data_IF_527011031654
#
_entry.id   IF_527011031654
#
_cell.length_a   1.000
_cell.length_b   1.000
_cell.length_c   1.000
_cell.angle_alpha   90.00
_cell.angle_beta   90.00
_cell.angle_gamma   90.00
#
_symmetry.space_group_name_H-M   'P 1'
#
loop_
_entity.id
_entity.type
_entity.pdbx_description
1 polymer ?
#
# COMPACT_ATOMS: atom_id res chain seq x y z
N UNK A 1 33.49 47.19 -61.48
CA UNK A 1 33.49 46.06 -60.35
C UNK A 1 31.99 46.54 -59.94
N UNK A 2 31.71 45.53 -60.51
CA UNK A 2 30.14 44.83 -60.09
C UNK A 2 29.77 44.33 -58.58
N UNK A 3 28.97 44.89 -57.59
CA UNK A 3 28.80 44.41 -56.62
C UNK A 3 28.20 42.67 -56.83
N UNK A 4 27.90 41.77 -55.83
CA UNK A 4 27.65 41.09 -56.00
C UNK A 4 26.64 41.11 -54.97
N UNK A 5 25.23 40.75 -55.66
CA UNK A 5 24.02 40.87 -54.98
C UNK A 5 23.61 39.22 -54.60
N UNK A 6 24.26 38.93 -52.98
CA UNK A 6 23.49 37.50 -52.75
C UNK A 6 22.17 38.11 -52.28
N UNK A 7 21.39 36.98 -53.06
CA UNK A 7 19.96 37.06 -52.39
C UNK A 7 20.05 36.15 -51.20
N UNK A 8 19.12 36.72 -50.46
CA UNK A 8 18.63 36.00 -48.48
C UNK A 8 18.54 34.67 -48.89
N UNK A 9 18.42 34.13 -49.86
CA UNK A 9 17.92 32.42 -49.97
C UNK A 9 19.21 31.73 -50.28
N UNK A 10 20.08 31.79 -49.05
CA UNK A 10 21.39 30.61 -49.11
C UNK A 10 21.15 30.09 -47.42
N UNK A 11 20.33 30.67 -46.42
CA UNK A 11 20.16 30.36 -45.23
C UNK A 11 19.37 28.77 -45.00
N UNK A 12 19.45 27.78 -46.09
CA UNK A 12 19.34 26.54 -46.00
C UNK A 12 20.29 25.57 -45.51
N UNK A 13 21.10 25.81 -44.69
CA UNK A 13 21.88 24.72 -44.48
C UNK A 13 21.17 24.23 -43.02
N UNK A 14 20.26 23.38 -43.12
CA UNK A 14 19.61 22.69 -41.83
C UNK A 14 21.31 22.24 -41.20
N UNK A 15 21.18 22.13 -39.95
CA UNK A 15 22.15 21.50 -38.92
C UNK A 15 20.48 21.27 -38.28
N UNK A 16 20.02 20.43 -39.03
CA UNK A 16 19.08 19.47 -37.61
C UNK A 16 20.53 18.33 -37.24
N UNK A 17 20.57 18.71 -36.09
CA UNK A 17 21.94 18.13 -34.86
C UNK A 17 20.50 17.43 -34.05
N UNK A 18 20.10 16.22 -35.00
CA UNK A 18 19.55 15.30 -34.28
C UNK A 18 20.42 14.85 -32.91
N UNK A 19 20.80 15.47 -32.09
CA UNK A 19 20.67 15.28 -30.80
C UNK A 19 19.67 14.73 -30.36
N UNK A 20 19.38 13.35 -30.48
CA UNK A 20 18.12 12.66 -29.41
C UNK A 20 18.40 13.00 -27.59
N UNK A 21 17.92 13.69 -27.20
CA UNK A 21 18.22 14.19 -25.66
C UNK A 21 18.10 12.72 -25.05
N UNK A 22 19.33 12.04 -24.95
CA UNK A 22 19.13 10.45 -24.23
C UNK A 22 18.82 10.92 -22.25
N UNK A 23 19.14 12.07 -22.08
CA UNK A 23 18.66 11.90 -20.83
C UNK A 23 17.19 11.99 -20.65
N UNK A 24 16.42 12.84 -21.48
CA UNK A 24 14.86 12.80 -20.90
C UNK A 24 14.36 11.05 -20.52
N UNK A 25 14.59 10.55 -21.45
CA UNK A 25 14.08 9.26 -21.05
C UNK A 25 14.70 8.67 -19.36
N UNK A 26 16.19 8.54 -18.96
CA UNK A 26 16.07 8.72 -17.75
C UNK A 26 15.71 9.07 -16.69
N UNK A 27 15.12 10.30 -16.93
CA UNK A 27 14.71 11.06 -15.76
C UNK A 27 12.82 10.81 -15.69
N UNK A 28 12.11 10.15 -16.62
CA UNK A 28 10.79 9.50 -16.74
C UNK A 28 11.10 8.60 -15.93
N UNK A 29 11.88 7.22 -16.05
CA UNK A 29 11.86 6.09 -15.80
C UNK A 29 12.21 6.46 -13.90
N UNK A 30 12.72 7.50 -13.26
CA UNK A 30 12.88 8.00 -11.87
C UNK A 30 12.08 8.62 -11.10
N UNK A 31 10.95 9.66 -12.38
CA UNK A 31 10.04 10.03 -11.93
C UNK A 31 9.04 8.70 -11.74
N UNK A 32 9.05 8.10 -12.44
CA UNK A 32 8.01 6.52 -12.70
C UNK A 32 8.55 5.29 -11.16
N UNK A 33 9.39 5.60 -10.95
CA UNK A 33 10.06 4.61 -10.20
C UNK A 33 9.57 5.68 -8.92
N UNK A 34 9.83 6.35 -8.51
CA UNK A 34 9.68 7.54 -6.83
C UNK A 34 7.75 7.94 -6.90
N UNK A 35 7.40 7.71 -8.18
CA UNK A 35 5.59 7.73 -7.96
C UNK A 35 5.05 6.41 -7.16
N UNK A 36 5.39 5.34 -8.02
CA UNK A 36 5.33 3.81 -7.66
C UNK A 36 5.93 3.45 -6.20
N UNK A 37 6.81 3.68 -5.79
CA UNK A 37 7.31 3.75 -4.49
C UNK A 37 6.48 4.64 -3.50
N UNK A 38 5.88 5.89 -3.97
CA UNK A 38 4.99 6.68 -2.71
C UNK A 38 3.82 5.86 -2.87
N UNK A 39 3.47 5.13 -3.73
CA UNK A 39 1.96 5.23 -4.05
C UNK A 39 1.80 3.66 -3.40
N UNK A 40 3.40 2.79 -3.26
CA UNK A 40 3.34 1.24 -2.77
C UNK A 40 3.26 1.55 -1.26
N UNK A 41 4.08 2.67 -0.75
CA UNK A 41 4.04 3.23 0.21
C UNK A 41 2.79 3.41 1.40
N UNK A 42 2.14 4.65 0.31
CA UNK A 42 1.06 5.02 0.96
C UNK A 42 -0.03 3.67 1.05
N UNK A 43 -0.14 2.84 -0.33
CA UNK A 43 -1.12 1.55 0.20
C UNK A 43 -0.49 0.85 1.49
N UNK A 44 0.34 0.39 1.62
CA UNK A 44 1.22 -0.33 2.74
C UNK A 44 0.61 0.55 3.89
N UNK A 45 0.61 1.54 3.93
CA UNK A 45 0.44 2.50 5.33
C UNK A 45 -0.84 2.14 5.56
N UNK A 46 -1.89 2.38 4.43
CA UNK A 46 -3.39 2.30 4.62
C UNK A 46 -4.02 0.94 5.37
N UNK A 47 -2.98 -0.18 4.63
CA UNK A 47 -3.63 -1.20 4.93
C UNK A 47 -3.13 -1.22 6.68
N UNK A 48 -1.70 -1.10 6.97
CA UNK A 48 -1.47 -1.42 8.35
C UNK A 48 -2.80 -0.42 9.37
N UNK A 49 -3.16 0.81 8.94
CA UNK A 49 -3.89 1.63 9.64
C UNK A 49 -4.99 0.96 9.87
N UNK A 50 -5.66 0.77 8.69
CA UNK A 50 -7.01 -0.21 8.60
C UNK A 50 -6.99 -1.30 9.70
N UNK A 51 -5.73 -2.10 9.73
CA UNK A 51 -5.49 -3.71 10.39
C UNK A 51 -5.35 -3.05 12.22
N UNK A 52 -5.04 -1.99 12.22
CA UNK A 52 -4.58 -1.28 13.77
C UNK A 52 -6.61 -1.06 14.00
N UNK A 53 -6.98 0.01 13.33
CA UNK A 53 -8.19 0.22 13.30
C UNK A 53 -9.05 -0.87 13.66
N UNK A 54 -8.92 -1.99 13.01
CA UNK A 54 -9.79 -3.17 13.29
C UNK A 54 -9.15 -4.04 15.11
N UNK A 55 -8.65 -3.86 14.90
CA UNK A 55 -7.73 -4.60 15.92
C UNK A 55 -7.47 -3.44 17.37
N UNK A 56 -8.66 -2.46 17.44
CA UNK A 56 -9.07 -1.52 18.16
C UNK A 56 -9.80 -2.15 18.62
N UNK A 57 -9.14 -2.07 20.59
CA UNK A 57 -10.74 -2.29 21.48
C UNK A 57 -11.76 -2.02 20.93
N UNK A 58 -13.04 -2.11 21.49
CA UNK A 58 -14.05 -1.54 21.53
C UNK A 58 -14.84 -1.29 22.05
N UNK A 59 -15.36 -0.05 22.38
CA UNK A 59 -15.50 0.69 23.36
C UNK A 59 -16.82 -0.28 24.45
N UNK A 60 -17.13 -0.06 25.66
CA UNK A 60 -17.52 -0.56 26.40
C UNK A 60 -19.31 -0.94 25.78
N UNK A 61 -19.67 0.52 25.75
CA UNK A 61 -21.07 0.12 24.86
C UNK A 61 -21.32 -0.51 23.75
N UNK A 62 -19.71 -0.45 22.76
CA UNK A 62 -20.13 -1.19 21.46
C UNK A 62 -20.23 -2.84 21.78
N UNK A 63 -18.57 -3.10 22.91
CA UNK A 63 -19.09 -4.43 22.81
C UNK A 63 -20.20 -5.11 23.94
N UNK A 64 -21.13 -4.11 24.44
CA UNK A 64 -22.23 -4.89 25.42
C UNK A 64 -23.41 -4.56 23.90
N UNK A 65 -23.70 -4.30 22.82
CA UNK A 65 -24.44 -4.26 22.03
C UNK A 65 -24.38 -5.35 21.19
N UNK A 66 -23.04 -5.82 20.77
CA UNK A 66 -22.32 -6.97 20.11
C UNK A 66 -22.83 -8.22 21.17
N UNK A 67 -22.35 -8.75 22.39
CA UNK A 67 -22.71 -9.09 23.12
C UNK A 67 -24.32 -9.29 23.23
N UNK A 68 -24.81 -8.49 23.62
CA UNK A 68 -26.66 -9.05 23.48
C UNK A 68 -27.00 -9.54 22.12
N UNK A 69 -26.50 -8.32 20.99
CA UNK A 69 -26.80 -8.81 19.80
C UNK A 69 -26.38 -10.71 19.95
N UNK A 70 -25.26 -11.02 19.93
CA UNK A 70 -24.96 -12.75 19.40
C UNK A 70 -25.82 -13.52 20.44
N UNK A 71 -26.29 -13.01 21.75
CA UNK A 71 -26.89 -13.89 22.86
C UNK A 71 -28.29 -14.85 22.09
N UNK A 72 -28.51 -14.15 20.94
CA UNK A 72 -29.59 -14.59 20.26
C UNK A 72 -29.49 -15.52 19.21
N UNK A 73 -28.43 -15.55 18.70
CA UNK A 73 -27.55 -16.17 17.45
C UNK A 73 -27.28 -17.46 17.91
N UNK A 74 -28.36 -19.09 17.30
CA UNK A 74 -27.89 -20.07 17.36
C UNK A 74 -27.10 -20.58 16.05
N UNK A 75 -26.07 -21.38 16.17
CA UNK A 75 -25.05 -21.80 15.56
C UNK A 75 -25.90 -23.21 15.15
N UNK A 76 -26.10 -22.86 13.84
CA UNK A 76 -26.89 -24.76 13.42
C UNK A 76 -25.60 -25.83 13.51
N UNK A 77 -24.74 -26.02 14.53
CA UNK A 77 -24.14 -27.30 14.56
C UNK A 77 -22.84 -27.96 13.34
N UNK A 78 -22.57 -26.66 12.88
CA UNK A 78 -21.68 -26.59 11.59
C UNK A 78 -21.07 -25.89 12.38
N UNK A 79 -19.50 -26.93 13.14
CA UNK A 79 -18.52 -26.29 13.42
C UNK A 79 -17.53 -26.00 12.23
N UNK A 80 -17.12 -24.59 12.12
CA UNK A 80 -16.24 -24.11 10.79
C UNK A 80 -15.00 -25.40 11.13
N UNK A 81 -14.43 -25.27 9.60
CA UNK A 81 -13.09 -25.97 9.51
C UNK A 81 -12.13 -25.93 10.16
N UNK A 82 -11.58 -24.54 10.91
CA UNK A 82 -11.37 -24.00 12.17
C UNK A 82 -11.26 -24.58 13.40
N UNK A 83 -12.50 -24.92 13.70
CA UNK A 83 -12.77 -25.43 15.24
C UNK A 83 -11.84 -26.50 15.58
N UNK A 84 -11.59 -27.52 14.19
CA UNK A 84 -10.96 -28.68 14.40
C UNK A 84 -9.79 -28.75 14.41
N UNK A 85 -8.73 -27.50 14.00
CA UNK A 85 -7.37 -26.93 13.90
C UNK A 85 -7.35 -27.13 15.73
N UNK A 86 -7.42 -26.48 16.21
CA UNK A 86 -7.39 -26.34 17.55
C UNK A 86 -7.66 -27.41 18.68
N UNK A 87 -6.99 -27.63 19.35
CA UNK A 87 -7.54 -29.19 20.30
C UNK A 87 -8.13 -28.15 21.41
N UNK A 88 -9.29 -28.64 21.78
CA UNK A 88 -10.31 -28.06 22.25
C UNK A 88 -9.08 -27.52 23.52
N UNK A 89 -8.88 -28.23 24.34
CA UNK A 89 -7.77 -28.01 25.52
C UNK A 89 -6.95 -26.95 25.52
N UNK A 90 -6.64 -26.46 24.23
CA UNK A 90 -5.91 -25.29 23.87
C UNK A 90 -6.65 -24.08 23.07
N UNK A 91 -7.67 -23.77 23.25
CA UNK A 91 -8.20 -23.23 23.22
C UNK A 91 -8.27 -21.78 23.78
N UNK A 92 -8.10 -21.76 25.41
CA UNK A 92 -8.35 -20.99 26.33
C UNK A 92 -6.57 -20.21 26.25
N UNK A 93 -5.22 -21.15 26.15
CA UNK A 93 -4.25 -20.32 26.35
C UNK A 93 -3.90 -19.82 24.73
N UNK A 94 -4.62 -20.37 23.85
CA UNK A 94 -4.50 -19.49 22.33
C UNK A 94 -5.39 -18.08 22.51
N UNK A 95 -6.48 -17.95 23.26
CA UNK A 95 -7.06 -16.65 23.87
C UNK A 95 -5.94 -15.92 24.68
N UNK A 96 -5.70 -16.19 25.58
CA UNK A 96 -4.62 -15.55 26.29
C UNK A 96 -3.38 -15.10 25.99
N UNK A 97 -2.76 -15.72 24.82
CA UNK A 97 -2.41 -15.11 23.99
C UNK A 97 -2.49 -14.31 23.22
N UNK A 98 -3.15 -13.86 22.22
CA UNK A 98 -3.86 -12.84 21.64
C UNK A 98 -4.19 -11.81 22.76
N UNK A 99 -4.87 -11.98 23.83
CA UNK A 99 -5.31 -10.87 24.66
C UNK A 99 -3.42 -10.34 25.43
N UNK A 100 -2.15 -10.99 25.16
CA UNK A 100 -1.33 -10.26 25.74
C UNK A 100 -1.02 -8.90 24.40
N UNK A 101 -0.60 -7.77 25.31
CA UNK A 101 -0.64 -7.04 24.66
C UNK A 101 1.24 -6.97 23.81
N UNK A 102 0.99 -7.38 22.15
CA UNK A 102 2.36 -7.28 22.01
C UNK A 102 3.25 -6.13 22.46
N UNK A 103 4.18 -6.80 22.97
CA UNK A 103 5.80 -6.03 23.24
C UNK A 103 5.93 -5.85 22.05
N UNK A 104 5.66 -4.23 21.39
CA UNK A 104 6.93 -4.25 20.15
C UNK A 104 7.90 -4.59 19.92
N UNK A 105 8.46 -5.46 18.84
CA UNK A 105 9.70 -6.45 19.03
C UNK A 105 9.99 -5.44 18.58
N UNK A 106 11.14 -5.05 19.43
CA UNK A 106 12.67 -4.15 19.92
C UNK A 106 13.71 -4.86 18.50
N UNK A 107 13.75 -4.38 17.30
CA UNK A 107 14.39 -4.65 16.21
C UNK A 107 15.78 -3.92 16.94
N UNK A 108 16.56 -4.60 17.28
CA UNK A 108 18.14 -3.94 17.70
C UNK A 108 19.20 -4.10 16.60
#
# INVERSE_FOLDING_TARGET
>A
MNAISTSPIDLIQESFDDQVNSDEEHHHRNLTSGYVNRVENGISRAFREEERRRNAPLTAENAMRVREAMRGVAFAGLTPDWANQIPEDRWIDQLRRLRQPQRPSSTV
#
